data_IF_828688081106
#
_entry.id   IF_828688081106
#
_cell.length_a   1.000
_cell.length_b   1.000
_cell.length_c   1.000
_cell.angle_alpha   90.00
_cell.angle_beta   90.00
_cell.angle_gamma   90.00
#
_symmetry.space_group_name_H-M   'P 1'
#
loop_
_entity.id
_entity.type
_entity.pdbx_description
1 polymer ?
#
# COMPACT_ATOMS: atom_id res chain seq x y z
N UNK A 1 16.35 -26.16 15.15
CA UNK A 1 17.35 -25.62 14.17
C UNK A 1 19.09 -26.29 14.21
N UNK A 2 18.47 -27.55 14.39
CA UNK A 2 19.80 -28.00 14.41
C UNK A 2 19.96 -28.49 12.82
N UNK A 3 19.50 -28.96 12.17
CA UNK A 3 19.51 -29.31 10.90
C UNK A 3 19.44 -28.01 10.02
N UNK A 4 19.43 -26.53 10.75
CA UNK A 4 20.29 -25.62 9.54
C UNK A 4 21.57 -25.11 10.25
N UNK A 5 21.51 -25.59 11.50
CA UNK A 5 22.70 -24.61 12.27
C UNK A 5 24.31 -25.63 12.07
N UNK A 6 24.05 -26.96 11.13
CA UNK A 6 24.76 -28.06 10.41
C UNK A 6 25.25 -27.49 9.56
N UNK A 7 24.43 -27.21 8.57
CA UNK A 7 24.68 -26.70 7.28
C UNK A 7 25.56 -25.56 7.32
N UNK A 8 25.63 -24.61 8.41
CA UNK A 8 26.43 -23.18 8.33
C UNK A 8 25.33 -21.86 7.96
N UNK A 9 24.31 -22.51 7.85
CA UNK A 9 22.98 -21.75 6.93
C UNK A 9 22.59 -21.29 8.13
N UNK A 10 22.12 -19.60 8.04
CA UNK A 10 21.86 -18.43 8.66
C UNK A 10 20.47 -18.16 8.69
N UNK A 11 19.73 -18.42 9.58
CA UNK A 11 17.82 -18.45 9.39
C UNK A 11 17.67 -17.73 10.94
N UNK A 12 17.37 -16.34 10.56
CA UNK A 12 16.46 -15.34 11.76
C UNK A 12 15.43 -16.36 12.62
N UNK A 13 15.37 -16.32 13.48
CA UNK A 13 14.43 -16.82 14.92
C UNK A 13 13.28 -16.67 14.42
N UNK A 14 13.11 -15.32 13.90
CA UNK A 14 11.40 -15.06 13.51
C UNK A 14 10.92 -15.51 12.89
N UNK A 15 12.20 -16.01 11.52
CA UNK A 15 11.36 -16.99 10.43
C UNK A 15 10.74 -18.18 10.94
N UNK A 16 11.59 -18.90 12.08
CA UNK A 16 10.89 -20.33 12.46
C UNK A 16 10.08 -20.14 13.40
N UNK A 17 9.90 -19.14 14.24
CA UNK A 17 9.30 -18.70 15.04
C UNK A 17 7.71 -18.54 14.65
N UNK A 18 7.79 -17.62 13.31
CA UNK A 18 6.39 -17.53 12.80
C UNK A 18 5.62 -18.79 12.07
N UNK A 19 6.95 -19.78 11.73
CA UNK A 19 6.44 -21.02 10.89
C UNK A 19 5.87 -22.09 12.28
N UNK A 20 6.57 -22.17 13.44
CA UNK A 20 6.02 -22.87 14.39
C UNK A 20 4.51 -22.06 14.84
N UNK A 21 4.10 -21.12 15.25
CA UNK A 21 3.46 -20.61 15.24
C UNK A 21 2.15 -21.00 14.54
N UNK A 22 2.09 -20.70 12.95
CA UNK A 22 1.46 -21.17 12.10
C UNK A 22 1.30 -22.79 12.22
N UNK A 23 1.90 -23.62 12.74
CA UNK A 23 1.71 -25.05 12.67
C UNK A 23 0.99 -25.08 14.15
N UNK A 24 1.33 -24.36 14.66
CA UNK A 24 0.48 -24.96 16.22
C UNK A 24 -0.74 -23.59 16.57
N UNK A 25 -1.03 -22.36 16.01
CA UNK A 25 -1.97 -22.13 16.34
C UNK A 25 -3.44 -22.33 16.87
N UNK A 26 -3.97 -23.95 16.18
CA UNK A 26 -4.84 -25.00 16.35
C UNK A 26 -4.85 -25.83 17.46
N UNK A 27 -5.80 -26.32 18.06
CA UNK A 27 -6.01 -27.27 19.46
C UNK A 27 -5.19 -28.60 18.76
N UNK A 28 -5.16 -28.47 17.31
CA UNK A 28 -4.08 -29.70 16.41
C UNK A 28 -3.37 -29.27 15.89
N UNK A 29 -2.20 -30.14 15.67
CA UNK A 29 -1.37 -29.23 14.47
C UNK A 29 -1.17 -29.88 13.41
N UNK A 30 -1.19 -28.38 12.67
CA UNK A 30 -1.75 -28.35 11.06
C UNK A 30 -0.02 -28.31 10.58
N UNK A 31 -0.20 -29.70 9.32
CA UNK A 31 0.64 -30.10 8.75
C UNK A 31 1.18 -28.80 7.68
N UNK A 32 2.05 -28.52 7.27
CA UNK A 32 2.59 -27.83 6.10
C UNK A 32 2.46 -28.35 4.96
N UNK A 33 1.12 -28.78 4.31
CA UNK A 33 1.39 -29.46 3.38
C UNK A 33 -0.42 -29.58 2.66
N UNK A 34 -0.87 -30.03 1.48
CA UNK A 34 -2.54 -30.27 0.78
C UNK A 34 -3.28 -30.23 1.75
N UNK A 35 -3.39 -31.09 2.52
CA UNK A 35 -4.21 -31.83 3.79
C UNK A 35 -4.56 -30.62 4.74
N UNK A 36 -3.26 -29.73 5.28
CA UNK A 36 -3.33 -28.86 6.43
C UNK A 36 -4.34 -27.83 5.47
N UNK A 37 -3.50 -26.98 4.53
CA UNK A 37 -4.38 -26.32 3.61
C UNK A 37 -5.83 -26.21 3.55
N UNK A 38 -5.91 -27.44 3.32
CA UNK A 38 -7.76 -27.33 2.89
C UNK A 38 -8.29 -27.89 4.12
N UNK A 39 -7.99 -27.86 5.37
CA UNK A 39 -8.94 -28.02 5.90
C UNK A 39 -8.70 -26.24 6.86
N UNK A 40 -7.90 -25.52 6.48
CA UNK A 40 -8.05 -24.32 7.18
C UNK A 40 -9.05 -23.22 6.71
N UNK A 41 -9.15 -22.60 7.72
CA UNK A 41 -10.58 -21.52 6.86
C UNK A 41 -9.99 -20.32 6.39
N UNK A 42 -9.77 -20.88 5.25
CA UNK A 42 -9.43 -20.31 3.71
C UNK A 42 -10.44 -19.97 2.42
N UNK A 43 -10.87 -19.08 1.71
CA UNK A 43 -11.10 -19.09 0.64
C UNK A 43 -11.00 -19.94 0.10
N UNK A 44 -12.32 -20.99 -0.83
CA UNK A 44 -11.95 -21.58 -2.12
C UNK A 44 -11.16 -21.30 -2.90
N UNK A 45 -11.18 -19.65 -3.52
CA UNK A 45 -9.95 -19.45 -4.35
C UNK A 45 -8.71 -19.89 -3.99
N UNK A 46 -8.44 -19.51 -2.58
CA UNK A 46 -7.19 -19.95 -1.94
C UNK A 46 -6.69 -21.25 -1.97
N UNK A 47 -7.69 -22.26 -1.35
CA UNK A 47 -7.45 -23.66 -1.63
C UNK A 47 -6.74 -24.14 -2.96
N UNK A 48 -7.92 -23.58 -3.99
CA UNK A 48 -7.79 -24.21 -5.09
C UNK A 48 -6.14 -23.21 -6.03
N UNK A 49 -5.68 -22.93 -5.50
CA UNK A 49 -4.55 -22.07 -6.16
C UNK A 49 -3.58 -23.11 -5.64
N UNK A 50 -3.22 -23.71 -4.34
CA UNK A 50 -2.37 -24.91 -3.90
C UNK A 50 -2.00 -26.03 -4.80
N UNK A 51 -3.30 -27.43 -4.47
CA UNK A 51 -3.42 -27.79 -4.91
C UNK A 51 -4.74 -28.20 -5.59
N UNK A 52 -5.39 -29.46 -6.21
CA UNK A 52 -6.47 -30.10 -6.14
C UNK A 52 -7.48 -29.37 -6.74
N UNK A 53 -6.95 -28.43 -7.83
CA UNK A 53 -7.70 -27.16 -8.63
C UNK A 53 -9.40 -27.38 -8.64
N UNK A 54 -9.88 -28.52 -9.35
CA UNK A 54 -10.60 -29.04 -9.73
C UNK A 54 -11.91 -29.35 -8.89
N UNK A 55 -11.16 -29.95 -7.55
CA UNK A 55 -11.94 -30.93 -6.63
C UNK A 55 -12.59 -29.84 -5.83
N UNK A 56 -11.32 -28.77 -5.76
CA UNK A 56 -12.15 -27.54 -4.42
C UNK A 56 -12.86 -26.58 -5.12
N UNK A 57 -12.90 -26.35 -6.51
CA UNK A 57 -14.25 -25.61 -6.87
C UNK A 57 -15.39 -26.40 -7.22
N UNK A 58 -15.20 -28.01 -7.28
CA UNK A 58 -16.42 -29.00 -7.16
C UNK A 58 -17.52 -28.92 -6.00
N UNK A 59 -16.27 -28.98 -4.66
CA UNK A 59 -16.82 -29.32 -3.55
C UNK A 59 -17.32 -27.94 -2.97
N UNK A 60 -16.46 -26.35 -3.32
CA UNK A 60 -17.29 -25.01 -3.19
C UNK A 60 -18.50 -24.84 -3.70
N UNK A 61 -18.41 -25.40 -5.01
CA UNK A 61 -19.84 -25.08 -5.86
C UNK A 61 -21.10 -25.79 -5.39
N UNK A 62 -20.81 -27.49 -4.50
CA UNK A 62 -21.80 -27.95 -4.33
C UNK A 62 -22.21 -27.65 -3.14
N UNK A 63 -21.56 -26.90 -2.02
CA UNK A 63 -21.68 -26.02 -0.91
C UNK A 63 -22.39 -24.71 -0.41
N UNK A 64 -22.39 -24.23 -2.06
CA UNK A 64 -22.09 -23.13 -1.80
C UNK A 64 -21.72 -21.78 -1.03
N UNK A 65 -20.05 -22.11 -1.00
CA UNK A 65 -19.21 -21.51 -0.71
C UNK A 65 -18.99 -20.33 -1.17
N UNK A 66 -18.75 -18.78 -0.40
CA UNK A 66 -18.62 -17.74 -0.80
C UNK A 66 -17.39 -17.42 -0.77
N UNK A 67 -16.29 -17.02 -1.39
CA UNK A 67 -15.15 -16.18 -1.40
C UNK A 67 -14.92 -14.87 -0.90
N UNK A 68 -14.62 -14.35 0.73
CA UNK A 68 -14.59 -12.82 0.76
C UNK A 68 -13.43 -12.36 0.25
N UNK A 69 -12.92 -12.97 -0.59
CA UNK A 69 -11.31 -12.40 -1.28
C UNK A 69 -10.24 -11.17 -0.51
N UNK A 70 -10.46 -11.57 0.51
CA UNK A 70 -9.34 -11.03 1.40
C UNK A 70 -7.91 -11.72 1.50
N UNK A 71 -7.52 -12.99 0.52
CA UNK A 71 -6.58 -13.36 0.56
C UNK A 71 -5.69 -13.19 -0.57
N UNK A 72 -4.79 -12.81 -0.06
CA UNK A 72 -3.65 -12.81 -1.92
C UNK A 72 -3.90 -13.35 -2.71
N UNK A 73 -3.60 -14.99 -2.51
CA UNK A 73 -4.11 -15.58 -4.29
C UNK A 73 -5.36 -15.19 -4.90
N UNK A 74 -6.21 -15.29 -4.16
CA UNK A 74 -8.04 -14.51 -4.56
C UNK A 74 -7.81 -13.16 -5.17
N UNK A 75 -7.19 -12.01 -4.73
CA UNK A 75 -7.17 -11.02 -5.30
C UNK A 75 -5.82 -10.82 -6.55
N UNK A 76 -5.34 -11.78 -6.51
CA UNK A 76 -3.58 -11.90 -7.73
C UNK A 76 -5.12 -12.80 -8.40
N UNK A 77 -5.26 -13.97 -8.47
CA UNK A 77 -6.39 -14.47 -9.86
C UNK A 77 -7.64 -13.54 -10.47
N UNK A 78 -8.40 -12.99 -9.71
CA UNK A 78 -9.13 -11.68 -10.17
C UNK A 78 -8.54 -10.96 -10.43
N UNK A 79 -6.99 -10.19 -10.67
CA UNK A 79 -6.65 -9.14 -10.90
C UNK A 79 -6.94 -8.01 -10.60
N UNK A 80 -6.97 -8.33 -8.96
CA UNK A 80 -7.79 -6.89 -8.15
C UNK A 80 -7.17 -6.39 -7.42
N UNK A 81 -7.21 -5.37 -6.79
CA UNK A 81 -6.01 -4.70 -5.82
C UNK A 81 -6.14 -5.23 -4.06
N UNK A 82 -5.70 -5.93 -3.99
CA UNK A 82 -5.80 -6.97 -2.47
C UNK A 82 -5.15 -5.60 -1.07
N UNK A 83 -6.32 -5.85 0.07
CA UNK A 83 -5.86 -5.11 1.32
C UNK A 83 -4.57 -5.22 1.82
N UNK A 84 -3.23 -5.56 1.34
CA UNK A 84 -1.97 -6.04 1.85
C UNK A 84 -0.93 -4.91 1.58
N UNK A 85 0.18 -4.92 2.23
CA UNK A 85 1.53 -3.91 1.65
C UNK A 85 0.90 -2.08 1.67
N UNK A 86 1.43 -1.60 0.78
CA UNK A 86 1.08 -0.55 0.58
C UNK A 86 -0.55 -0.26 0.18
N UNK A 87 -1.57 -1.08 -0.12
CA UNK A 87 -2.62 -0.86 -0.50
C UNK A 87 -3.43 -1.37 1.09
N UNK A 88 -2.68 -1.69 2.10
CA UNK A 88 -3.58 -1.75 3.61
C UNK A 88 -4.31 -0.33 3.85
N UNK A 89 -4.05 0.37 2.88
CA UNK A 89 -5.38 1.67 3.92
C UNK A 89 -5.47 2.28 2.54
N UNK A 90 -6.56 3.68 2.82
CA UNK A 90 -7.48 4.18 1.50
C UNK A 90 -6.65 5.51 1.42
N UNK A 91 -6.22 5.92 0.88
CA UNK A 91 -5.73 7.46 0.54
C UNK A 91 -6.75 8.31 0.38
N UNK A 92 -7.44 9.32 0.78
CA UNK A 92 -8.31 10.25 0.77
C UNK A 92 -8.18 11.21 0.76
N UNK A 93 -7.92 12.58 -0.42
CA UNK A 93 -8.11 13.89 -0.58
C UNK A 93 -8.57 14.47 0.70
N UNK A 94 -7.99 15.96 1.41
CA UNK A 94 -8.86 16.33 2.14
C UNK A 94 -9.42 17.96 1.06
N UNK A 95 -10.03 17.84 1.15
CA UNK A 95 -10.30 19.19 0.34
C UNK A 95 -10.75 20.43 0.58
N UNK A 96 -10.59 20.39 2.34
CA UNK A 96 -10.54 21.84 2.75
C UNK A 96 -8.96 22.47 2.94
N UNK A 97 -7.92 21.37 3.14
CA UNK A 97 -6.51 21.73 3.00
C UNK A 97 -6.14 22.31 1.68
N UNK A 98 -6.74 21.64 0.70
CA UNK A 98 -6.84 21.81 -0.79
C UNK A 98 -6.86 23.58 -1.56
N UNK A 99 -8.50 23.33 -0.75
CA UNK A 99 -8.81 24.99 -0.79
C UNK A 99 -7.95 26.20 -0.40
N UNK A 100 -7.28 25.82 0.68
CA UNK A 100 -6.16 26.51 1.84
C UNK A 100 -5.30 26.72 1.04
N UNK A 101 -4.84 25.97 0.24
CA UNK A 101 -3.59 26.18 -0.53
C UNK A 101 -3.67 26.95 -1.99
N UNK A 102 -5.36 27.12 -2.52
CA UNK A 102 -5.35 27.74 -3.82
C UNK A 102 -5.57 29.03 -3.36
N UNK A 103 -6.16 29.57 -2.16
CA UNK A 103 -6.10 30.77 -1.92
C UNK A 103 -4.44 31.27 -1.58
N UNK A 104 -3.46 30.07 -0.94
CA UNK A 104 -2.16 30.92 -0.57
C UNK A 104 -1.04 30.73 -2.01
N UNK A 105 -1.55 30.41 -2.67
CA UNK A 105 -0.71 30.00 -4.43
C UNK A 105 -1.69 31.33 -5.86
N UNK A 106 -2.26 31.82 -4.95
CA UNK A 106 -2.62 32.87 -6.11
C UNK A 106 -1.99 34.03 -6.48
N UNK A 107 -1.78 33.66 -7.99
CA UNK A 107 -0.49 34.64 -8.79
C UNK A 107 -1.24 35.76 -8.55
N UNK A 108 -0.92 36.62 -8.01
CA UNK A 108 -0.92 38.14 -8.13
C UNK A 108 -0.38 38.70 -9.51
N UNK A 109 -1.21 38.93 -10.42
CA UNK A 109 -0.60 39.74 -11.51
C UNK A 109 0.30 40.90 -11.38
N UNK A 110 1.34 41.19 -11.02
CA UNK A 110 2.24 42.36 -10.91
C UNK A 110 2.42 42.93 -12.29
N UNK A 111 1.71 43.90 -12.68
CA UNK A 111 2.03 45.04 -13.87
C UNK A 111 3.80 45.22 -13.30
N UNK A 112 4.52 44.95 -14.67
CA UNK A 112 5.85 44.83 -14.05
C UNK A 112 6.18 46.56 -15.04
N UNK A 113 5.44 47.41 -15.87
CA UNK A 113 5.56 48.42 -16.03
C UNK A 113 4.96 49.50 -15.03
N UNK A 114 4.36 49.05 -13.84
CA UNK A 114 4.14 50.16 -12.79
C UNK A 114 5.31 50.13 -12.01
N UNK A 115 5.89 49.07 -11.98
CA UNK A 115 6.87 48.56 -10.47
C UNK A 115 7.78 49.11 -11.11
N UNK A 116 8.70 49.02 -12.38
CA UNK A 116 9.08 49.78 -12.88
C UNK A 116 9.11 51.24 -12.76
N UNK A 117 7.88 52.03 -13.03
CA UNK A 117 7.80 53.28 -12.86
C UNK A 117 7.72 54.21 -11.39
N UNK A 118 7.64 53.00 -10.21
CA UNK A 118 7.86 53.36 -9.56
C UNK A 118 9.25 53.17 -8.71
N UNK A 119 9.91 52.39 -9.39
CA UNK A 119 11.22 52.11 -9.05
C UNK A 119 11.84 53.18 -9.18
N UNK A 120 11.76 53.94 -10.58
CA UNK A 120 12.59 55.18 -11.19
C UNK A 120 12.20 56.69 -10.73
N UNK A 121 10.46 56.64 -10.42
CA UNK A 121 10.40 57.64 -9.85
C UNK A 121 10.98 58.10 -8.33
N UNK A 122 11.63 57.36 -7.35
CA UNK A 122 12.30 57.34 -6.35
C UNK A 122 13.62 57.88 -6.91
N UNK A 123 14.06 57.53 -7.89
CA UNK A 123 15.79 58.20 -8.12
C UNK A 123 15.54 59.25 -8.83
N UNK A 124 14.57 60.20 -9.38
CA UNK A 124 14.58 61.25 -10.15
C UNK A 124 14.38 62.35 -9.08
N UNK A 125 14.79 62.18 -7.80
CA UNK A 125 14.41 63.42 -6.92
C UNK A 125 15.41 63.54 -6.28
N UNK A 126 16.89 62.88 -6.71
CA UNK A 126 18.19 62.87 -6.24
C UNK A 126 18.95 64.02 -6.37
N UNK A 127 18.73 64.37 -8.20
CA UNK A 127 19.65 64.92 -8.83
C UNK A 127 19.81 66.83 -8.79
N UNK A 128 20.27 67.52 -8.09
CA UNK A 128 19.59 68.35 -7.76
C UNK A 128 20.46 68.99 -9.24
N UNK A 129 19.83 69.92 -10.12
CA UNK A 129 19.96 70.61 -11.35
C UNK A 129 21.07 71.56 -11.21
N UNK A 130 22.38 71.42 -10.72
CA UNK A 130 23.33 72.36 -11.09
C UNK A 130 23.86 72.90 -12.76
N UNK A 131 23.16 73.71 -12.83
CA UNK A 131 23.56 74.82 -14.12
C UNK A 131 23.76 75.94 -13.46
N UNK A 132 24.53 76.87 -13.49
CA UNK A 132 24.96 78.34 -13.68
C UNK A 132 24.15 78.74 -14.91
#
# INVERSE_FOLDING_TARGET
>A
AEVLEFDGSYVNAHHMSVLCDRMTFSSKLISIFRHGINNDDIGPIAKASFEETPEMFLKAARHAELDNMRGISANVMCGQEGLFGTASFQVVLDLNEMVNLEEKYKYEYENKEALIENGFSQHEYHHPRLYQ
#
